data_IF_960836810357
#
_entry.id   IF_960836810357
#
_cell.length_a   1.000
_cell.length_b   1.000
_cell.length_c   1.000
_cell.angle_alpha   90.00
_cell.angle_beta   90.00
_cell.angle_gamma   90.00
#
_symmetry.space_group_name_H-M   'P 1'
#
loop_
_entity.id
_entity.type
_entity.pdbx_description
1 polymer ?
#
# COMPACT_ATOMS: atom_id res chain seq x y z
N UNK A 1 -5.38 -0.35 -6.71
CA UNK A 1 -5.93 -1.63 -5.16
C UNK A 1 -5.01 -0.69 -4.22
N UNK A 2 -4.76 -0.56 -3.26
CA UNK A 2 -3.88 0.26 -2.34
C UNK A 2 -2.94 -0.21 -2.42
N UNK A 3 -2.57 -2.06 -2.55
CA UNK A 3 -1.15 -2.35 -2.64
C UNK A 3 -0.51 -1.73 -3.82
N UNK A 4 -0.98 -1.14 -5.00
CA UNK A 4 -0.71 -0.67 -6.19
C UNK A 4 -0.32 0.70 -5.90
N UNK A 5 -0.93 1.18 -4.82
CA UNK A 5 -0.29 2.84 -4.22
C UNK A 5 0.64 2.55 -4.09
N UNK A 6 0.60 1.66 -2.78
CA UNK A 6 2.03 1.73 -2.08
C UNK A 6 3.36 0.87 -2.64
N UNK A 7 3.29 -0.06 -3.55
CA UNK A 7 3.56 -0.18 -4.30
C UNK A 7 4.72 0.71 -5.47
N UNK A 8 4.26 1.27 -5.71
CA UNK A 8 4.49 2.21 -7.41
C UNK A 8 5.83 2.81 -7.03
N UNK A 9 5.88 3.37 -5.67
CA UNK A 9 7.46 3.96 -5.54
C UNK A 9 8.47 2.98 -5.45
N UNK A 10 8.29 1.44 -4.93
CA UNK A 10 9.31 0.71 -4.87
C UNK A 10 9.41 0.17 -6.22
N UNK A 11 8.65 -0.12 -7.04
CA UNK A 11 8.63 -0.25 -8.79
C UNK A 11 9.32 0.53 -9.41
N UNK A 12 9.31 1.64 -8.95
CA UNK A 12 10.05 2.80 -9.67
C UNK A 12 11.59 2.79 -9.19
N UNK A 13 11.82 2.50 -7.87
CA UNK A 13 13.17 2.04 -7.52
C UNK A 13 13.73 0.89 -8.20
N UNK A 14 12.83 0.05 -8.54
CA UNK A 14 13.76 -1.08 -9.63
C UNK A 14 13.85 -2.63 -8.42
N UNK A 15 13.01 -2.30 -7.29
CA UNK A 15 12.71 -3.76 -6.40
C UNK A 15 12.42 -4.94 -6.99
N UNK A 16 12.78 -5.86 -6.67
CA UNK A 16 12.11 -7.31 -6.90
C UNK A 16 10.68 -7.33 -6.53
N UNK A 17 9.85 -7.95 -7.35
CA UNK A 17 8.61 -8.18 -7.08
C UNK A 17 8.43 -8.64 -5.61
N UNK A 18 9.10 -9.89 -4.81
CA UNK A 18 8.65 -10.15 -3.25
C UNK A 18 9.26 -9.41 -2.66
N UNK A 19 10.27 -8.18 -2.80
CA UNK A 19 10.88 -7.53 -1.49
C UNK A 19 9.53 -6.85 -1.39
N UNK A 20 9.11 -6.27 -2.98
CA UNK A 20 7.75 -5.07 -3.09
C UNK A 20 6.86 -5.65 -2.42
N UNK A 21 6.36 -6.87 -2.65
CA UNK A 21 5.08 -7.57 -1.47
C UNK A 21 5.77 -7.61 0.06
N UNK A 22 7.00 -8.10 0.12
CA UNK A 22 7.65 -7.87 1.77
C UNK A 22 7.36 -6.24 2.28
N UNK A 23 7.80 -5.42 1.37
CA UNK A 23 7.75 -3.91 2.42
C UNK A 23 6.17 -3.48 2.32
N UNK A 24 5.52 -3.70 1.33
CA UNK A 24 4.42 -3.47 1.29
C UNK A 24 3.08 -3.92 2.23
N UNK A 25 3.30 -4.67 2.27
CA UNK A 25 2.70 -5.47 3.34
C UNK A 25 2.83 -5.19 5.05
N UNK A 26 4.49 -5.03 5.19
CA UNK A 26 5.16 -4.68 6.30
C UNK A 26 4.82 -2.75 6.58
N UNK A 27 4.12 -1.97 5.53
CA UNK A 27 4.05 -0.57 5.59
C UNK A 27 2.07 -0.58 5.77
N UNK A 28 1.10 -1.52 5.18
CA UNK A 28 0.02 -1.35 5.34
C UNK A 28 -0.89 -1.99 6.64
N UNK A 29 0.63 -2.96 7.39
CA UNK A 29 0.50 -3.33 8.80
C UNK A 29 0.66 -2.38 10.41
N UNK A 30 1.58 -1.07 9.52
CA UNK A 30 2.03 0.02 10.44
C UNK A 30 0.85 1.01 10.48
N UNK A 31 -0.03 1.03 9.43
CA UNK A 31 -1.56 1.93 9.09
C UNK A 31 -2.29 1.13 9.23
N UNK A 32 -2.50 0.06 9.58
CA UNK A 32 -3.50 -0.76 10.04
C UNK A 32 -4.69 -0.65 8.82
N UNK A 33 -4.37 -1.07 7.85
CA UNK A 33 -4.75 -1.35 6.49
C UNK A 33 -4.60 -2.61 5.80
N UNK A 34 -3.79 -3.77 6.74
CA UNK A 34 -3.60 -4.51 5.60
C UNK A 34 -5.08 -5.57 5.30
N UNK A 35 -5.73 -5.43 5.66
CA UNK A 35 -7.08 -5.84 5.52
C UNK A 35 -7.69 -5.52 3.97
N UNK A 36 -7.17 -4.25 3.48
CA UNK A 36 -7.65 -3.49 2.83
C UNK A 36 -7.24 -3.41 1.45
N UNK A 37 -6.05 -3.95 1.45
CA UNK A 37 -4.97 -4.40 0.52
C UNK A 37 -5.36 -4.33 -1.33
N UNK A 38 -6.49 -5.37 -1.57
CA UNK A 38 -7.16 -5.64 -2.67
C UNK A 38 -8.18 -3.98 -2.90
N UNK A 39 -8.89 -3.71 -2.17
CA UNK A 39 -9.66 -2.71 -2.26
C UNK A 39 -9.12 -1.27 -3.13
N UNK A 40 -9.98 -0.87 -3.87
CA UNK A 40 -9.67 0.72 -4.55
C UNK A 40 -9.77 1.65 -3.63
N UNK A 41 -8.90 2.72 -3.98
CA UNK A 41 -8.86 4.09 -3.03
C UNK A 41 -10.21 4.92 -2.85
N UNK A 42 -11.47 4.34 -3.75
CA UNK A 42 -12.50 5.26 -3.66
C UNK A 42 -13.19 4.54 -3.03
N UNK A 43 -13.10 3.18 -2.45
CA UNK A 43 -13.88 2.44 -1.36
C UNK A 43 -13.39 2.71 0.45
N UNK A 44 -12.10 3.23 0.54
CA UNK A 44 -11.56 4.05 1.70
C UNK A 44 -12.68 4.96 1.81
N UNK A 45 -12.80 5.63 3.32
CA UNK A 45 -12.62 6.66 4.19
C UNK A 45 -11.79 7.25 3.67
N UNK A 46 -12.01 8.97 3.80
CA UNK A 46 -11.12 10.17 4.08
C UNK A 46 -9.37 9.85 4.63
N UNK A 47 -9.77 9.37 5.99
CA UNK A 47 -9.26 9.22 6.85
C UNK A 47 -7.95 7.97 6.53
N UNK A 48 -8.68 7.01 6.16
CA UNK A 48 -7.77 5.67 5.16
C UNK A 48 -7.17 6.04 3.96
N UNK A 49 -7.83 6.78 3.11
CA UNK A 49 -7.24 7.32 2.06
C UNK A 49 -5.63 8.19 2.49
N UNK A 50 -5.77 9.00 3.09
CA UNK A 50 -4.77 9.86 3.83
C UNK A 50 -3.70 8.68 4.35
N UNK A 51 -4.03 7.62 5.33
CA UNK A 51 -3.09 6.81 5.40
C UNK A 51 -2.12 5.92 4.31
N UNK A 52 -3.08 5.69 3.27
CA UNK A 52 -2.55 5.07 2.19
C UNK A 52 -1.35 5.92 1.38
N UNK A 53 -1.45 7.33 1.65
CA UNK A 53 -0.75 7.88 1.05
C UNK A 53 0.74 8.33 1.90
N UNK A 54 0.96 7.31 3.40
CA UNK A 54 1.85 8.04 4.22
C UNK A 54 2.71 6.46 4.21
N UNK A 55 1.87 5.46 3.99
CA UNK A 55 2.33 4.53 3.79
C UNK A 55 3.16 3.68 2.95
#
# INVERSE_FOLDING_TARGET
TVFNNVALPLQILGLSKAEIVKRVDSALERVALSDKTDLYPGDLSTGQQQRVGIA
#
